data_IF_635216684666
#
_entry.id   IF_635216684666
#
_cell.length_a   1.000
_cell.length_b   1.000
_cell.length_c   1.000
_cell.angle_alpha   90.00
_cell.angle_beta   90.00
_cell.angle_gamma   90.00
#
_symmetry.space_group_name_H-M   'P 1'
#
loop_
_entity.id
_entity.type
_entity.pdbx_description
1 polymer ?
#
# COMPACT_ATOMS: atom_id res chain seq x y z
N UNK A 1 10.23 16.87 -3.37
CA UNK A 1 9.07 15.82 -2.46
C UNK A 1 7.75 15.98 -3.50
N UNK A 2 6.70 14.94 -3.82
CA UNK A 2 6.46 14.86 -4.45
C UNK A 2 4.85 15.83 -3.73
N UNK A 3 4.10 16.35 -4.60
CA UNK A 3 3.43 17.10 -4.49
C UNK A 3 2.01 16.09 -3.73
N UNK A 4 0.78 16.29 -2.99
CA UNK A 4 -0.30 15.77 -2.38
C UNK A 4 -1.29 15.41 -3.57
N UNK A 5 -1.72 14.30 -4.31
CA UNK A 5 -2.61 14.23 -5.46
C UNK A 5 -3.97 13.70 -4.60
N UNK A 6 -5.35 14.78 -5.06
CA UNK A 6 -6.19 14.16 -4.66
C UNK A 6 -6.47 13.33 -5.19
N UNK A 7 -7.28 12.06 -4.14
CA UNK A 7 -7.65 10.86 -5.26
C UNK A 7 -8.93 10.79 -4.96
N UNK A 8 -9.50 9.76 -5.83
CA UNK A 8 -11.32 9.43 -5.27
C UNK A 8 -11.55 9.55 -4.00
N UNK A 9 -13.12 8.70 -3.67
CA UNK A 9 -13.71 8.85 -2.19
C UNK A 9 -12.73 7.63 -1.43
N UNK A 10 -12.12 6.46 -2.42
CA UNK A 10 -11.51 5.69 -1.67
C UNK A 10 -10.33 5.35 -0.92
N UNK A 11 -9.92 6.77 -1.29
CA UNK A 11 -8.63 7.12 -0.77
C UNK A 11 -8.59 7.92 0.60
N UNK A 12 -9.96 8.88 0.79
CA UNK A 12 -10.02 9.15 2.23
C UNK A 12 -10.60 8.15 2.98
N UNK A 13 -11.55 7.32 2.43
CA UNK A 13 -12.40 6.13 3.28
C UNK A 13 -11.66 4.60 3.60
N UNK A 14 -10.76 4.72 2.84
CA UNK A 14 -10.15 3.66 2.87
C UNK A 14 -8.59 3.86 3.73
N UNK A 15 -8.01 2.49 4.77
CA UNK A 15 -6.61 2.44 5.43
C UNK A 15 -5.83 2.13 4.22
N UNK A 16 -4.93 2.57 4.27
CA UNK A 16 -3.89 1.83 3.46
C UNK A 16 -3.21 0.71 4.11
N UNK A 17 -3.68 -0.53 3.38
CA UNK A 17 -3.29 -1.35 3.83
C UNK A 17 -1.74 -2.42 3.52
N UNK A 18 -1.64 -1.02 2.56
CA UNK A 18 0.44 -1.63 1.96
C UNK A 18 1.06 -0.87 2.74
N UNK A 19 0.48 0.12 4.30
CA UNK A 19 1.27 0.93 4.32
C UNK A 19 2.86 0.03 5.35
N UNK A 20 3.95 0.30 5.21
CA UNK A 20 4.89 -0.76 5.66
C UNK A 20 5.37 -0.35 7.21
N UNK A 21 4.39 1.27 7.65
CA UNK A 21 4.81 1.70 8.93
C UNK A 21 3.60 0.59 9.94
N UNK A 22 2.62 -0.01 8.90
CA UNK A 22 1.23 -0.98 9.83
C UNK A 22 1.77 -1.88 9.40
N UNK A 23 3.40 -2.66 9.30
CA UNK A 23 3.54 -3.98 9.13
C UNK A 23 3.50 -4.72 7.73
N UNK A 24 3.02 -4.10 6.56
CA UNK A 24 3.08 -4.46 5.45
C UNK A 24 4.27 -4.83 5.09
N UNK A 25 4.44 -5.58 4.22
CA UNK A 25 6.03 -5.78 3.94
C UNK A 25 5.83 -6.96 2.42
N UNK A 26 6.97 -7.09 1.89
CA UNK A 26 6.82 -7.54 0.50
C UNK A 26 7.75 -8.81 0.48
N UNK A 27 7.23 -9.76 0.49
CA UNK A 27 7.41 -11.44 1.18
C UNK A 27 8.08 -11.87 -0.12
N UNK A 28 8.14 -11.79 -1.43
CA UNK A 28 8.69 -11.72 -2.71
C UNK A 28 8.71 -11.00 -3.99
N UNK A 29 9.67 -11.02 -4.67
CA UNK A 29 9.94 -10.20 -5.38
C UNK A 29 11.00 -10.93 -6.85
N UNK A 30 10.88 -10.43 -7.86
CA UNK A 30 11.35 -10.88 -9.02
C UNK A 30 12.91 -10.33 -9.11
N UNK A 31 12.73 -9.16 -9.08
CA UNK A 31 13.95 -8.09 -9.72
C UNK A 31 13.73 -7.04 -8.72
N UNK A 32 15.02 -6.54 -8.15
CA UNK A 32 14.77 -5.27 -7.27
C UNK A 32 16.22 -4.61 -7.30
N UNK A 33 16.57 -4.80 -8.42
CA UNK A 33 18.31 -4.08 -8.55
C UNK A 33 18.45 -2.74 -8.41
N UNK A 34 17.80 -1.71 -8.90
CA UNK A 34 17.95 -0.80 -8.97
C UNK A 34 17.38 -0.08 -7.92
N UNK A 35 16.26 0.08 -7.48
CA UNK A 35 15.51 0.36 -6.34
C UNK A 35 14.80 -0.12 -5.17
N UNK A 36 15.10 -1.07 -3.94
CA UNK A 36 14.31 -1.48 -3.28
C UNK A 36 13.03 -1.53 -3.01
N UNK A 37 12.56 -2.57 -2.89
CA UNK A 37 11.17 -2.55 -2.93
C UNK A 37 10.41 -2.21 -1.78
N UNK A 38 10.98 -2.42 -0.80
CA UNK A 38 10.31 -1.74 0.89
C UNK A 38 9.86 -0.31 0.70
N UNK A 39 10.66 0.34 -0.30
CA UNK A 39 10.65 1.70 -0.54
C UNK A 39 8.65 2.18 -1.15
N UNK A 40 8.67 1.11 -1.67
CA UNK A 40 7.49 1.24 -2.73
C UNK A 40 6.07 1.16 -1.24
N UNK A 41 6.51 0.72 -0.27
CA UNK A 41 5.31 0.64 0.77
C UNK A 41 5.27 1.76 1.86
N UNK A 42 6.29 2.29 1.65
CA UNK A 42 6.64 3.82 2.42
C UNK A 42 5.53 4.49 2.53
N UNK A 43 4.70 5.31 3.55
CA UNK A 43 3.41 6.45 3.54
C UNK A 43 3.97 7.71 3.25
N UNK A 44 4.90 7.72 3.41
CA UNK A 44 5.36 9.08 2.85
C UNK A 44 5.33 9.37 1.72
N UNK A 45 5.32 10.55 0.96
CA UNK A 45 5.62 11.06 -0.41
C UNK A 45 6.97 10.72 -1.16
N UNK A 46 6.58 10.30 -2.17
CA UNK A 46 8.00 9.50 -2.94
C UNK A 46 8.97 11.18 -2.97
N UNK A 47 10.20 11.60 -2.91
CA UNK A 47 11.14 11.89 -2.57
C UNK A 47 12.34 12.14 -3.60
N UNK A 48 12.75 13.08 -4.53
CA UNK A 48 13.94 13.08 -4.96
C UNK A 48 14.99 14.10 -5.08
N UNK A 49 16.30 13.45 -4.96
CA UNK A 49 17.37 13.70 -4.89
C UNK A 49 18.36 14.08 -6.42
N UNK A 50 18.23 15.15 -6.70
CA UNK A 50 18.83 15.28 -8.28
C UNK A 50 20.34 14.80 -8.27
N UNK A 51 21.06 14.87 -6.84
CA UNK A 51 22.29 14.50 -7.25
C UNK A 51 22.62 13.43 -6.36
N UNK A 52 22.12 12.63 -5.82
CA UNK A 52 22.19 11.16 -5.22
C UNK A 52 21.87 9.91 -6.57
N UNK A 53 22.98 9.31 -6.10
CA UNK A 53 23.27 7.83 -6.78
C UNK A 53 23.47 7.02 -5.70
N UNK A 54 23.41 5.61 -5.81
CA UNK A 54 23.99 4.62 -5.47
C UNK A 54 24.58 3.54 -5.85
N UNK A 55 25.25 2.34 -5.40
CA UNK A 55 25.86 1.55 -6.42
C UNK A 55 25.24 0.76 -7.57
N UNK A 56 23.93 1.09 -7.54
CA UNK A 56 23.37 0.36 -8.55
C UNK A 56 22.75 1.30 -9.90
N UNK A 57 22.83 2.70 -9.61
CA UNK A 57 22.97 3.84 -10.59
C UNK A 57 21.98 5.08 -9.77
N UNK A 58 21.08 5.72 -10.51
CA UNK A 58 20.04 6.82 -9.60
C UNK A 58 19.28 6.45 -8.28
N UNK A 59 19.65 6.97 -7.54
CA UNK A 59 19.01 6.71 -6.63
C UNK A 59 17.10 7.13 -6.54
N UNK A 60 16.30 6.08 -6.58
CA UNK A 60 15.51 6.63 -6.60
C UNK A 60 13.98 5.63 -5.31
N UNK A 61 13.29 6.75 -5.01
CA UNK A 61 12.51 6.61 -4.31
C UNK A 61 11.38 6.06 -4.25
N UNK A 62 11.60 4.61 -4.29
CA UNK A 62 10.30 3.74 -4.91
C UNK A 62 10.93 2.06 -5.00
N UNK A 63 10.04 0.98 -5.96
CA UNK A 63 10.82 -0.62 -6.40
C UNK A 63 11.13 -0.42 -7.66
N UNK A 64 12.47 -0.58 -8.20
CA UNK A 64 12.66 0.05 -9.85
C UNK A 64 13.77 -1.74 -9.88
N UNK A 65 13.32 -2.19 -11.18
CA UNK A 65 13.86 -3.37 -11.38
C UNK A 65 14.79 -3.44 -12.84
N UNK A 66 15.40 -4.06 -13.15
CA UNK A 66 16.34 -4.12 -14.49
C UNK A 66 15.55 -4.36 -15.59
N UNK A 67 15.61 -3.32 -16.84
CA UNK A 67 14.88 -3.59 -18.39
C UNK A 67 15.36 -5.45 -18.34
N UNK A 68 14.06 -6.03 -18.82
CA UNK A 68 13.94 -7.11 -19.26
C UNK A 68 13.82 -7.10 -20.54
N UNK A 69 14.61 -8.04 -21.43
CA UNK A 69 15.04 -8.61 -22.73
C UNK A 69 14.68 -9.71 -22.78
N UNK A 70 13.42 -10.80 -22.22
CA UNK A 70 12.99 -11.81 -22.04
C UNK A 70 11.42 -11.39 -21.93
N UNK A 71 11.11 -13.09 -22.65
CA UNK A 71 9.68 -12.64 -22.00
C UNK A 71 9.16 -12.74 -20.84
N UNK A 72 7.65 -12.29 -20.16
CA UNK A 72 7.45 -12.21 -19.49
C UNK A 72 7.24 -11.24 -18.25
N UNK A 73 7.64 -10.74 -17.19
CA UNK A 73 7.44 -9.49 -16.47
C UNK A 73 7.34 -9.56 -14.96
N UNK A 74 7.93 -8.54 -14.40
CA UNK A 74 8.16 -8.46 -12.89
C UNK A 74 6.92 -8.27 -11.89
N UNK A 75 7.03 -8.77 -11.42
CA UNK A 75 6.01 -9.02 -10.19
C UNK A 75 6.85 -8.77 -8.98
N UNK A 76 5.55 -8.76 -7.52
CA UNK A 76 6.40 -8.38 -6.16
C UNK A 76 4.47 -9.19 -5.68
N UNK A 77 5.11 -9.93 -4.29
CA UNK A 77 3.91 -10.40 -3.61
C UNK A 77 3.86 -9.11 -2.05
N UNK A 78 3.02 -8.45 -2.14
CA UNK A 78 2.85 -7.59 -0.74
C UNK A 78 2.04 -8.36 0.25
N UNK A 79 2.42 -9.22 1.38
CA UNK A 79 1.74 -8.83 2.66
C UNK A 79 0.50 -7.62 3.52
N UNK A 80 -0.08 -7.99 3.66
CA UNK A 80 -0.61 -6.67 3.66
C UNK A 80 -0.45 -6.21 5.05
N UNK A 81 -0.55 -5.29 5.54
CA UNK A 81 -0.77 -5.01 7.22
C UNK A 81 -1.27 -5.49 8.24
N UNK A 82 -2.47 -5.73 7.44
CA UNK A 82 -3.66 -6.65 8.25
C UNK A 82 -4.42 -7.13 6.96
N UNK A 83 -5.43 -8.53 7.30
CA UNK A 83 -6.65 -8.77 6.28
C UNK A 83 -7.24 -7.49 6.29
N UNK A 84 -7.74 -7.48 4.82
CA UNK A 84 -8.72 -6.29 4.88
C UNK A 84 -10.07 -6.84 3.09
N UNK A 85 -10.87 -6.07 3.27
CA UNK A 85 -11.59 -5.45 1.65
C UNK A 85 -10.99 -4.69 1.02
N UNK A 86 -10.32 -5.07 0.19
CA UNK A 86 -9.60 -3.68 -1.08
C UNK A 86 -10.84 -2.97 -1.30
N UNK A 87 -11.04 -1.20 -1.37
CA UNK A 87 -11.40 -0.97 -1.99
C UNK A 87 -11.15 0.23 -3.36
N UNK A 88 -9.96 0.00 -3.61
CA UNK A 88 -9.04 0.67 -4.26
C UNK A 88 -7.74 0.49 -4.14
N UNK A 89 -6.74 0.82 -5.24
CA UNK A 89 -5.34 0.79 -5.26
C UNK A 89 -4.43 1.71 -5.96
N UNK A 90 -3.54 2.95 -5.83
CA UNK A 90 -2.88 3.78 -6.54
C UNK A 90 -1.75 3.11 -6.89
N UNK A 91 -1.27 3.28 -8.37
CA UNK A 91 0.05 2.71 -8.53
C UNK A 91 0.66 4.12 -8.83
N UNK A 92 1.42 5.04 -8.37
CA UNK A 92 2.21 5.68 -8.11
C UNK A 92 3.45 5.68 -8.85
N UNK A 93 3.53 6.76 -9.96
CA UNK A 93 5.20 6.46 -10.32
C UNK A 93 5.98 8.14 -10.56
N UNK A 94 5.60 8.82 -8.94
CA UNK A 94 6.59 9.92 -9.10
C UNK A 94 7.71 9.85 -9.28
N UNK A 95 8.05 10.81 -9.90
CA UNK A 95 9.78 10.63 -10.63
C UNK A 95 10.09 10.10 -11.38
N UNK A 96 9.68 8.68 -11.41
CA UNK A 96 9.58 7.53 -12.89
C UNK A 96 9.08 8.79 -13.76
N UNK A 97 9.81 9.09 -15.00
CA UNK A 97 9.60 9.79 -16.01
C UNK A 97 10.11 9.03 -17.57
N UNK A 98 10.77 8.23 -17.39
CA UNK A 98 10.92 7.39 -18.17
C UNK A 98 11.37 5.92 -18.40
N UNK A 99 11.29 5.69 -16.74
CA UNK A 99 11.61 4.71 -16.33
C UNK A 99 10.37 3.89 -15.76
N UNK A 100 9.09 4.12 -15.59
CA UNK A 100 8.39 3.95 -15.12
C UNK A 100 7.79 2.33 -16.12
N UNK A 101 6.84 1.60 -15.61
CA UNK A 101 6.33 0.39 -16.15
C UNK A 101 5.59 0.87 -16.90
N UNK A 102 5.37 0.47 -18.32
CA UNK A 102 4.15 1.10 -19.22
C UNK A 102 2.82 -0.09 -18.88
N UNK A 103 2.88 -0.70 -18.08
CA UNK A 103 1.27 -0.78 -17.66
C UNK A 103 1.43 -1.89 -16.31
N UNK A 104 0.52 -2.04 -15.70
CA UNK A 104 0.35 -2.65 -14.20
C UNK A 104 -1.05 -3.26 -14.09
N UNK A 105 -1.05 -4.64 -13.05
CA UNK A 105 -1.94 -5.05 -12.88
C UNK A 105 -2.04 -5.49 -11.47
N UNK A 106 -3.32 -5.92 -10.63
CA UNK A 106 -3.48 -6.26 -9.12
C UNK A 106 -4.27 -7.69 -8.94
N UNK A 107 -3.93 -8.46 -8.34
CA UNK A 107 -4.39 -9.76 -7.93
C UNK A 107 -3.85 -9.59 -6.77
N UNK A 108 -4.99 -10.29 -5.74
CA UNK A 108 -5.37 -10.72 -4.39
C UNK A 108 -5.30 -12.23 -4.11
N UNK A 109 -4.97 -12.41 -2.76
CA UNK A 109 -5.65 -13.53 -2.30
C UNK A 109 -5.78 -13.80 -0.76
N UNK A 110 -6.81 -14.23 -0.08
CA UNK A 110 -6.55 -14.82 1.36
C UNK A 110 -5.86 -15.90 1.95
N UNK A 111 -4.66 -15.66 2.44
CA UNK A 111 -3.96 -16.65 3.13
C UNK A 111 -3.82 -16.18 4.23
N UNK A 112 -4.40 -16.48 5.20
CA UNK A 112 -3.73 -16.10 6.63
C UNK A 112 -2.62 -17.26 7.54
N UNK A 113 -3.50 -18.34 6.79
CA UNK A 113 -2.12 -19.66 7.31
C UNK A 113 -0.58 -19.27 7.40
N UNK A 114 -0.07 -18.44 5.95
CA UNK A 114 1.18 -18.55 5.68
C UNK A 114 1.59 -17.71 4.43
N UNK A 115 2.36 -17.84 3.67
CA UNK A 115 3.10 -16.97 2.56
C UNK A 115 2.22 -17.94 1.36
N UNK A 116 1.56 -17.22 0.12
CA UNK A 116 1.15 -17.65 -0.67
C UNK A 116 1.68 -18.35 -2.08
N UNK A 117 1.90 -19.19 -2.41
CA UNK A 117 2.44 -19.70 -3.27
C UNK A 117 1.90 -19.66 -4.87
N UNK A 118 2.07 -20.33 -6.27
CA UNK A 118 1.38 -19.77 -7.39
C UNK A 118 0.26 -20.76 -7.35
N UNK A 119 0.12 -21.50 -6.57
CA UNK A 119 -0.96 -22.48 -6.42
C UNK A 119 -2.23 -22.20 -6.04
N UNK A 120 -2.21 -21.04 -5.31
CA UNK A 120 -3.04 -20.04 -4.16
C UNK A 120 -3.65 -19.60 -4.66
N UNK A 121 -5.06 -19.25 -4.35
CA UNK A 121 -6.61 -18.78 -4.81
C UNK A 121 -6.25 -17.11 -5.26
N UNK A 122 -5.72 -16.91 -6.12
CA UNK A 122 -5.35 -15.65 -6.92
C UNK A 122 -6.54 -14.60 -7.40
N UNK A 123 -7.06 -14.17 -7.54
CA UNK A 123 -8.37 -13.21 -7.75
C UNK A 123 -7.48 -12.22 -8.24
N UNK A 124 -7.94 -11.75 -9.56
CA UNK A 124 -7.59 -10.62 -10.44
C UNK A 124 -8.67 -9.36 -10.14
N UNK A 125 -8.00 -8.51 -9.37
CA UNK A 125 -8.66 -7.36 -8.79
C UNK A 125 -8.73 -6.17 -10.25
N UNK A 126 -7.46 -5.82 -10.38
CA UNK A 126 -7.41 -4.52 -11.15
C UNK A 126 -6.53 -5.62 -12.73
N UNK A 127 -7.47 -5.61 -13.97
CA UNK A 127 -6.63 -5.81 -15.36
C UNK A 127 -5.90 -5.01 -15.43
N UNK A 128 -4.75 -6.11 -16.63
CA UNK A 128 -3.82 -4.70 -16.75
C UNK A 128 -3.91 -3.56 -17.25
N UNK A 129 -3.50 -2.56 -17.37
CA UNK A 129 -3.74 -1.28 -17.86
C UNK A 129 -2.81 -0.50 -17.63
N UNK A 130 -2.62 0.61 -18.70
CA UNK A 130 -1.27 1.50 -19.12
C UNK A 130 -1.28 2.06 -17.72
N UNK A 131 -0.33 2.63 -17.27
CA UNK A 131 0.28 3.50 -16.62
C UNK A 131 0.96 5.08 -17.29
N UNK A 132 1.40 6.01 -16.39
CA UNK A 132 1.89 7.24 -17.20
C UNK A 132 3.01 7.53 -16.29
N UNK A 133 4.40 8.11 -16.66
CA UNK A 133 5.15 8.75 -15.92
C UNK A 133 4.94 9.87 -14.93
N UNK A 134 5.54 9.92 -13.62
CA UNK A 134 5.21 10.67 -13.00
C UNK A 134 3.52 11.08 -12.93
N UNK A 135 2.44 9.99 -12.66
CA UNK A 135 1.09 10.24 -12.48
C UNK A 135 1.07 9.02 -11.34
N UNK A 136 -0.36 9.30 -10.81
CA UNK A 136 -0.94 8.41 -10.32
C UNK A 136 -2.34 8.05 -10.67
N UNK A 137 -2.43 6.45 -10.80
CA UNK A 137 -3.57 5.85 -11.35
C UNK A 137 -3.85 5.06 -10.33
N UNK A 138 -4.88 5.68 -9.72
CA UNK A 138 -6.10 5.02 -8.88
C UNK A 138 -7.30 4.29 -9.39
N UNK A 139 -7.30 3.09 -8.86
CA UNK A 139 -8.29 2.38 -9.67
C UNK A 139 -9.22 2.11 -8.39
N UNK A 140 -10.29 1.87 -8.63
CA UNK A 140 -11.50 1.50 -7.51
C UNK A 140 -11.57 -0.30 -8.04
N UNK A 141 -11.68 -0.90 -6.52
CA UNK A 141 -12.23 -2.19 -6.57
C UNK A 141 -13.27 -2.68 -5.87
N UNK A 142 -14.03 -3.22 -6.50
CA UNK A 142 -15.49 -4.30 -6.20
C UNK A 142 -15.61 -5.17 -5.99
N UNK A 143 -14.85 -5.50 -5.05
CA UNK A 143 -14.61 -7.19 -4.53
C UNK A 143 -15.21 -7.43 -3.17
N UNK A 144 -15.96 -8.29 -2.31
CA UNK A 144 -16.61 -7.90 -0.86
C UNK A 144 -15.35 -8.69 -0.08
N UNK A 145 -14.38 -8.97 -0.64
CA UNK A 145 -14.08 -10.70 0.21
C UNK A 145 -12.81 -10.29 0.70
N UNK A 146 -12.59 -10.33 2.06
CA UNK A 146 -11.29 -9.86 2.45
C UNK A 146 -9.99 -10.61 2.29
N UNK A 147 -8.95 -9.68 1.85
CA UNK A 147 -7.48 -10.55 1.33
C UNK A 147 -6.23 -10.01 2.37
N UNK A 148 -5.38 -10.71 2.39
CA UNK A 148 -4.00 -10.75 3.02
C UNK A 148 -3.10 -10.47 2.08
N UNK A 149 -3.03 -11.12 1.08
CA UNK A 149 -1.81 -10.86 0.16
C UNK A 149 -2.31 -10.09 -1.33
N UNK A 150 -1.45 -9.05 -1.97
CA UNK A 150 -1.42 -8.67 -2.99
C UNK A 150 -0.57 -8.75 -3.90
N UNK A 151 -0.72 -9.47 -5.25
CA UNK A 151 0.26 -9.53 -6.29
C UNK A 151 0.24 -8.38 -7.30
N UNK A 152 1.22 -7.64 -6.89
CA UNK A 152 1.32 -6.31 -8.02
C UNK A 152 2.51 -6.68 -9.30
N UNK A 153 1.97 -6.34 -10.41
CA UNK A 153 2.43 -6.89 -12.06
C UNK A 153 3.06 -5.61 -12.34
N UNK A 154 3.71 -5.27 -13.15
CA UNK A 154 4.49 -4.05 -14.01
C UNK A 154 4.98 -5.17 -15.54
N UNK A 155 4.81 -4.43 -15.98
CA UNK A 155 5.07 -4.82 -17.45
C UNK A 155 5.86 -3.70 -18.50
N UNK A 156 6.73 -4.32 -18.95
CA UNK A 156 7.82 -5.73 -18.57
C UNK A 156 8.45 -5.49 -17.48
N UNK A 157 8.71 -4.16 -17.38
CA UNK A 157 9.46 -3.86 -15.91
C UNK A 157 9.74 -2.57 -15.88
N UNK A 158 10.20 -1.88 -14.89
CA UNK A 158 10.50 -0.56 -14.58
C UNK A 158 10.65 -0.21 -13.05
N UNK A 159 9.98 0.88 -12.91
CA UNK A 159 9.46 1.49 -11.40
C UNK A 159 7.89 1.91 -10.75
N UNK A 160 8.00 2.06 -9.55
CA UNK A 160 6.82 2.31 -9.12
C UNK A 160 7.37 3.38 -7.83
N UNK A 161 6.75 4.29 -7.31
CA UNK A 161 7.03 5.56 -6.44
C UNK A 161 6.88 4.82 -5.39
N UNK A 162 5.58 4.41 -4.89
CA UNK A 162 4.23 3.92 -4.14
C UNK A 162 3.42 2.83 -4.94
N UNK A 163 2.73 1.77 -3.80
CA UNK A 163 1.82 1.33 -4.21
C UNK A 163 0.56 1.32 -3.08
N UNK A 164 -0.26 2.08 -3.12
CA UNK A 164 -1.34 1.98 -1.70
C UNK A 164 -2.65 1.31 -1.95
N UNK A 165 -2.50 0.59 -1.35
CA UNK A 165 -4.16 -0.27 -1.19
C UNK A 165 -4.90 -0.30 -0.07
N UNK A 166 -5.83 0.76 -0.60
CA UNK A 166 -7.19 1.10 -0.03
C UNK A 166 -8.34 0.33 0.26
N UNK A 167 -8.16 0.08 2.22
CA UNK A 167 -9.69 -1.02 2.16
C UNK A 167 -9.65 -0.70 3.75
N UNK A 168 -10.81 -2.09 4.20
CA UNK A 168 -11.49 -1.46 5.13
C UNK A 168 -10.62 -2.77 5.94
N UNK A 169 -10.02 -2.88 7.22
CA UNK A 169 -9.64 -3.79 8.50
C UNK A 169 -10.67 -4.86 8.20
N UNK A 170 -10.11 -6.34 8.41
CA UNK A 170 -11.06 -7.26 8.30
C UNK A 170 -10.85 -8.05 10.02
N UNK A 171 -11.44 -8.48 10.46
CA UNK A 171 -11.01 -9.42 11.52
C UNK A 171 -11.92 -10.49 11.30
N UNK A 172 -11.64 -11.77 11.17
CA UNK A 172 -12.71 -12.97 11.42
C UNK A 172 -12.61 -13.39 12.80
N UNK A 173 -14.17 -12.82 13.56
CA UNK A 173 -14.06 -12.91 14.72
C UNK A 173 -14.65 -14.54 15.21
N UNK A 174 -14.93 -14.97 14.57
CA UNK A 174 -15.14 -16.66 14.68
C UNK A 174 -13.51 -17.62 15.15
N UNK A 175 -12.68 -16.62 14.77
CA UNK A 175 -11.24 -17.40 15.11
C UNK A 175 -10.40 -16.88 16.33
N UNK A 176 -11.37 -16.11 16.68
CA UNK A 176 -10.85 -15.74 18.36
C UNK A 176 -11.28 -16.41 19.45
N UNK A 177 -10.44 -16.13 20.82
CA UNK A 177 -10.82 -16.96 21.63
C UNK A 177 -11.80 -16.24 22.70
N UNK A 178 -12.97 -17.20 23.14
CA UNK A 178 -13.76 -15.90 24.07
C UNK A 178 -13.18 -15.83 25.12
N UNK A 179 -12.40 -16.51 25.47
CA UNK A 179 -11.84 -15.62 26.83
C UNK A 179 -10.84 -15.35 26.70
N UNK A 180 -9.95 -14.45 25.62
CA UNK A 180 -9.27 -13.36 25.56
C UNK A 180 -9.78 -12.05 25.66
N UNK A 181 -9.05 -11.14 26.16
CA UNK A 181 -9.52 -9.43 26.74
C UNK A 181 -8.75 -8.79 25.11
N UNK A 182 -9.69 -8.59 24.66
CA UNK A 182 -9.55 -8.16 23.39
C UNK A 182 -9.69 -6.49 23.03
N UNK A 183 -8.69 -5.53 22.29
CA UNK A 183 -8.98 -4.32 22.34
C UNK A 183 -9.42 -4.37 21.02
N UNK A 184 -11.42 -3.58 21.79
CA UNK A 184 -12.21 -3.73 20.02
C UNK A 184 -11.97 -2.16 19.20
N UNK A 185 -11.23 -1.45 19.60
CA UNK A 185 -10.85 -0.40 18.80
C UNK A 185 -9.21 -0.42 18.24
N UNK A 186 -8.79 -1.20 18.20
CA UNK A 186 -7.47 -1.88 17.46
C UNK A 186 -7.86 -1.76 15.71
N UNK A 187 -7.07 -1.56 15.19
CA UNK A 187 -7.08 -1.95 13.50
C UNK A 187 -7.23 -3.26 13.43
N UNK A 188 -6.09 -4.40 14.29
CA UNK A 188 -6.11 -5.55 14.09
C UNK A 188 -7.35 -6.35 14.26
N UNK A 189 -8.32 -5.72 15.25
CA UNK A 189 -9.48 -6.66 15.53
C UNK A 189 -11.10 -5.88 14.38
N UNK A 190 -10.52 -5.03 13.22
CA UNK A 190 -11.34 -4.75 12.20
C UNK A 190 -12.10 -2.96 12.52
N UNK A 191 -11.04 -2.16 13.53
CA UNK A 191 -11.40 -1.12 14.28
C UNK A 191 -11.31 -0.08 13.08
N UNK A 192 -12.25 0.83 12.46
CA UNK A 192 -11.95 1.52 11.58
C UNK A 192 -12.56 3.27 12.09
N UNK A 193 -12.18 4.43 11.56
CA UNK A 193 -12.52 5.90 11.80
C UNK A 193 -14.16 5.58 11.03
N UNK A 194 -15.30 6.16 11.80
CA UNK A 194 -16.50 6.31 11.33
C UNK A 194 -16.15 7.89 10.00
N UNK A 195 -16.12 7.72 8.65
CA UNK A 195 -16.05 8.91 7.82
C UNK A 195 -16.58 9.83 8.25
N UNK A 196 -15.76 11.15 8.07
CA UNK A 196 -16.48 12.37 8.75
C UNK A 196 -16.98 12.22 9.99
N UNK A 197 -16.88 11.37 11.00
CA UNK A 197 -17.60 11.60 12.45
C UNK A 197 -16.73 12.27 13.02
N UNK A 198 -15.85 13.02 12.83
CA UNK A 198 -14.47 13.84 13.63
C UNK A 198 -14.80 15.94 13.53
N UNK A 199 -14.03 16.31 14.31
CA UNK A 199 -14.97 17.82 14.64
C UNK A 199 -13.58 18.30 13.63
N UNK A 200 -12.27 18.11 13.53
CA UNK A 200 -11.38 18.96 13.08
C UNK A 200 -10.04 17.75 13.12
N UNK A 201 -9.46 17.38 12.15
CA UNK A 201 -7.79 16.96 12.07
C UNK A 201 -6.81 17.48 10.96
N UNK A 202 -6.53 18.55 12.35
CA UNK A 202 -5.29 19.88 11.64
C UNK A 202 -4.02 19.32 11.22
N UNK A 203 -3.71 18.20 12.76
CA UNK A 203 -2.54 17.45 11.96
C UNK A 203 -2.82 16.08 12.40
N UNK A 204 -3.10 15.10 11.46
CA UNK A 204 -2.76 13.66 11.37
C UNK A 204 -4.33 13.20 11.01
N UNK A 205 -5.00 12.14 11.28
CA UNK A 205 -6.06 11.70 11.70
C UNK A 205 -6.50 10.81 12.10
N UNK A 206 -8.15 10.87 12.77
CA UNK A 206 -8.29 9.91 13.41
C UNK A 206 -7.97 8.72 13.63
N UNK A 207 -7.95 7.42 12.59
CA UNK A 207 -7.24 6.51 12.24
C UNK A 207 -5.97 6.08 12.96
N UNK A 208 -5.18 7.62 13.20
CA UNK A 208 -4.00 7.07 13.80
C UNK A 208 -3.92 6.71 15.32
N UNK A 209 -4.97 6.86 15.82
CA UNK A 209 -5.55 6.56 17.44
C UNK A 209 -5.53 5.01 17.50
N UNK A 210 -6.29 4.14 16.38
CA UNK A 210 -6.54 2.69 16.10
C UNK A 210 -5.61 2.29 15.90
N UNK A 211 -4.33 3.05 15.73
CA UNK A 211 -2.94 2.01 15.67
C UNK A 211 -2.37 1.17 16.40
N UNK A 212 -1.61 -0.01 16.23
CA UNK A 212 -0.90 -0.54 17.38
C UNK A 212 0.41 0.53 18.05
N UNK A 213 0.87 -0.04 19.18
CA UNK A 213 1.83 0.87 19.79
C UNK A 213 1.34 2.10 20.12
N UNK A 214 2.49 2.71 20.28
CA UNK A 214 2.27 4.42 20.61
C UNK A 214 2.75 5.61 20.37
N UNK A 215 2.96 5.35 19.05
CA UNK A 215 3.61 6.08 18.04
C UNK A 215 5.13 7.16 18.49
N UNK A 216 5.90 7.15 17.75
CA UNK A 216 7.38 7.83 17.84
C UNK A 216 7.11 9.18 18.16
N UNK A 217 6.24 10.17 17.37
CA UNK A 217 6.56 11.58 17.37
C UNK A 217 4.53 11.99 17.43
N UNK A 218 4.55 13.19 17.40
CA UNK A 218 2.83 13.75 17.38
C UNK A 218 2.45 13.58 15.98
N UNK A 219 2.91 13.72 15.08
CA UNK A 219 2.39 13.22 13.41
C UNK A 219 1.70 11.67 13.30
N UNK A 220 2.26 10.80 14.32
CA UNK A 220 1.95 9.57 14.59
C UNK A 220 0.03 9.88 15.42
N UNK A 221 -0.08 10.77 15.61
CA UNK A 221 -1.37 10.88 16.59
C UNK A 221 -2.58 11.47 16.07
N UNK A 222 -3.37 12.35 16.39
CA UNK A 222 -4.78 12.89 16.02
C UNK A 222 -4.36 14.58 16.40
N UNK A 223 -4.51 15.86 15.70
CA UNK A 223 -4.31 17.00 16.69
C UNK A 223 -5.48 18.17 16.57
N UNK A 224 -6.03 18.36 16.73
CA UNK A 224 -6.94 19.39 16.51
C UNK A 224 -6.51 20.86 16.73
N UNK A 225 -6.81 21.86 16.12
CA UNK A 225 -6.61 23.15 16.20
C UNK A 225 -7.17 24.04 17.50
N UNK A 226 -6.49 24.44 17.60
CA UNK A 226 -6.70 25.59 19.15
C UNK A 226 -7.66 26.23 18.69
N UNK A 227 -8.69 25.92 19.84
CA UNK A 227 -10.17 27.11 19.90
C UNK A 227 -9.95 28.23 20.59
N UNK A 228 -10.07 29.55 20.01
CA UNK A 228 -10.09 30.88 21.10
C UNK A 228 -11.54 30.80 21.91
#
# INVERSE_FOLDING_TARGET
MAPLVEGPDFTRQGLNLADGSLGAEVVRVTDEFFAPRERMLNPEQPVFYPDRYDNHGKWMDGWETRRRRTAGHDWCIVRLAMPGVLMGVDFDTSFFTGNFPPAASLEACFSPEGEPDEHSDWQPLVPAMELKGNDHRFCAISCPQPFTHVRVHIFPDGGLARLRGYGKPFCDWSTLAASESLNLLALEHGADQVDQAWSDAHYGEPRKLLRPGRGINMGDGWETRRRR
#
